data_IF_787617234036
#
_entry.id   IF_787617234036
#
_cell.length_a   1.000
_cell.length_b   1.000
_cell.length_c   1.000
_cell.angle_alpha   90.00
_cell.angle_beta   90.00
_cell.angle_gamma   90.00
#
_symmetry.space_group_name_H-M   'P 1'
#
loop_
_entity.id
_entity.type
_entity.pdbx_description
1 polymer ?
#
# COMPACT_ATOMS: atom_id res chain seq x y z
N UNK A 1 -12.00 13.79 -17.40
CA UNK A 1 -10.66 14.64 -16.63
C UNK A 1 -9.39 13.60 -16.53
N UNK A 2 -8.06 13.94 -17.25
CA UNK A 2 -6.73 13.07 -17.12
C UNK A 2 -5.72 14.01 -16.25
N UNK A 3 -5.42 13.18 -15.49
CA UNK A 3 -4.52 13.66 -14.50
C UNK A 3 -3.08 12.77 -14.20
N UNK A 4 -1.98 13.01 -15.51
CA UNK A 4 -1.00 12.51 -15.62
C UNK A 4 0.50 12.96 -15.34
N UNK A 5 0.52 11.90 -14.04
CA UNK A 5 1.51 11.84 -13.47
C UNK A 5 3.20 11.23 -13.64
N UNK A 6 4.14 12.39 -14.89
CA UNK A 6 4.68 11.05 -15.39
C UNK A 6 6.37 11.88 -14.86
N UNK A 7 7.39 11.10 -14.74
CA UNK A 7 8.92 10.91 -14.18
C UNK A 7 9.42 12.35 -15.32
N UNK A 8 9.38 12.41 -16.35
CA UNK A 8 9.55 13.51 -17.69
C UNK A 8 9.06 15.14 -16.68
N UNK A 9 8.12 15.04 -15.93
CA UNK A 9 7.89 16.61 -15.25
C UNK A 9 7.96 16.54 -13.66
N UNK A 10 8.39 15.84 -13.11
CA UNK A 10 8.72 16.16 -11.61
C UNK A 10 10.33 16.41 -11.68
N UNK A 11 10.28 17.34 -10.84
CA UNK A 11 11.93 17.70 -9.88
C UNK A 11 12.02 16.47 -8.84
N UNK A 12 13.74 16.77 -9.20
CA UNK A 12 14.52 15.49 -8.27
C UNK A 12 14.65 15.44 -6.75
N UNK A 13 14.42 14.93 -5.95
CA UNK A 13 14.92 14.65 -4.41
C UNK A 13 16.14 15.06 -4.62
N UNK A 14 16.58 15.75 -3.54
CA UNK A 14 17.88 16.45 -3.24
C UNK A 14 19.02 15.15 -2.41
N UNK A 15 18.25 14.05 -2.58
CA UNK A 15 19.10 12.99 -1.38
C UNK A 15 18.92 11.99 -2.38
N UNK A 16 18.65 11.31 -3.96
CA UNK A 16 18.40 10.64 -5.00
C UNK A 16 19.71 10.19 -5.22
N UNK A 17 20.39 8.97 -5.84
CA UNK A 17 21.49 8.96 -6.78
C UNK A 17 21.03 8.52 -7.71
N UNK A 18 19.55 8.38 -8.45
CA UNK A 18 18.80 7.99 -9.45
C UNK A 18 17.34 8.14 -9.04
N UNK A 19 16.73 8.90 -10.39
CA UNK A 19 14.96 9.38 -9.84
C UNK A 19 14.61 7.63 -9.86
N UNK A 20 13.43 7.20 -8.99
CA UNK A 20 12.88 6.18 -9.11
C UNK A 20 11.64 6.40 -9.94
N UNK A 21 11.93 5.90 -10.60
CA UNK A 21 10.50 5.82 -11.90
C UNK A 21 9.09 5.71 -11.00
N UNK A 22 8.62 7.21 -10.59
CA UNK A 22 7.24 7.29 -10.49
C UNK A 22 5.97 7.21 -11.59
N UNK A 23 5.62 6.22 -11.85
CA UNK A 23 4.77 6.69 -12.99
C UNK A 23 3.45 6.10 -12.81
N UNK A 24 2.47 7.42 -12.45
CA UNK A 24 1.57 7.81 -11.85
C UNK A 24 0.16 7.96 -12.88
N UNK A 25 -0.61 7.30 -13.35
CA UNK A 25 -1.91 7.38 -14.50
C UNK A 25 -2.94 7.53 -13.72
N UNK A 26 -3.75 8.67 -13.65
CA UNK A 26 -5.02 8.62 -13.07
C UNK A 26 -5.73 9.48 -14.12
N UNK A 27 -6.98 8.66 -14.51
CA UNK A 27 -7.85 9.07 -15.42
C UNK A 27 -9.64 8.88 -15.08
N UNK A 28 -10.34 9.68 -15.41
CA UNK A 28 -11.44 9.63 -14.62
C UNK A 28 -12.50 10.00 -16.38
N UNK A 29 -13.48 9.39 -15.86
CA UNK A 29 -14.91 10.13 -16.75
C UNK A 29 -16.07 10.22 -15.56
N UNK A 30 -16.89 11.34 -15.83
CA UNK A 30 -17.90 11.42 -15.15
C UNK A 30 -19.25 12.36 -15.65
N UNK A 31 -20.16 11.90 -15.13
CA UNK A 31 -21.15 12.57 -16.53
C UNK A 31 -22.89 12.36 -15.65
N UNK A 32 -23.67 13.22 -15.65
CA UNK A 32 -25.06 13.16 -15.27
C UNK A 32 -25.92 14.34 -16.04
N UNK A 33 -27.41 13.50 -15.75
CA UNK A 33 -28.23 13.78 -16.23
C UNK A 33 -29.65 13.77 -16.02
N UNK A 34 -30.50 14.75 -16.51
CA UNK A 34 -32.15 14.46 -16.10
C UNK A 34 -32.74 13.21 -16.90
N UNK A 35 -33.04 12.35 -15.60
CA UNK A 35 -33.92 10.66 -16.63
C UNK A 35 -35.54 11.47 -16.73
N UNK A 36 -35.77 12.47 -15.51
CA UNK A 36 -37.11 13.07 -15.70
C UNK A 36 -36.91 14.43 -15.50
N UNK A 37 -36.91 15.48 -16.04
CA UNK A 37 -37.34 16.76 -16.18
C UNK A 37 -38.06 17.42 -14.95
N UNK A 38 -37.63 18.21 -14.05
CA UNK A 38 -37.13 18.84 -13.14
C UNK A 38 -37.91 17.96 -11.72
N UNK A 39 -37.25 16.40 -11.94
CA UNK A 39 -38.15 15.36 -10.79
C UNK A 39 -36.97 14.62 -10.42
N UNK A 40 -36.18 13.33 -11.58
CA UNK A 40 -35.02 13.27 -11.40
C UNK A 40 -33.81 13.14 -11.96
N UNK A 41 -32.67 13.27 -11.09
CA UNK A 41 -31.62 13.55 -12.02
C UNK A 41 -30.64 12.37 -11.36
N UNK A 42 -29.44 11.96 -12.19
CA UNK A 42 -28.57 11.22 -11.78
C UNK A 42 -27.23 11.61 -12.65
N UNK A 43 -26.06 11.51 -11.55
CA UNK A 43 -24.75 11.58 -11.46
C UNK A 43 -23.78 10.41 -11.62
N UNK A 44 -22.96 10.18 -12.16
CA UNK A 44 -22.17 8.99 -12.23
C UNK A 44 -20.58 9.05 -12.25
N UNK A 45 -19.72 8.83 -11.83
CA UNK A 45 -18.37 8.82 -11.97
C UNK A 45 -17.52 7.53 -12.16
N UNK A 46 -16.31 7.20 -12.67
CA UNK A 46 -15.32 6.34 -12.35
C UNK A 46 -14.07 6.87 -12.89
N UNK A 47 -13.26 6.42 -11.61
CA UNK A 47 -11.52 6.99 -11.94
C UNK A 47 -11.02 5.66 -11.54
N UNK A 48 -9.87 5.73 -12.55
CA UNK A 48 -8.86 4.83 -12.44
C UNK A 48 -7.56 5.18 -12.20
N UNK A 49 -6.75 4.59 -11.37
CA UNK A 49 -5.43 4.93 -10.59
C UNK A 49 -4.45 4.09 -11.02
N UNK A 50 -3.72 4.61 -12.23
CA UNK A 50 -2.18 2.80 -12.29
C UNK A 50 -1.12 3.44 -12.03
N UNK A 51 -0.49 3.39 -10.29
CA UNK A 51 0.74 3.92 -9.58
C UNK A 51 1.60 2.48 -10.05
N UNK A 52 2.72 3.31 -10.11
CA UNK A 52 4.11 2.27 -10.39
C UNK A 52 5.25 2.85 -9.49
N UNK A 53 5.44 2.90 -8.47
CA UNK A 53 6.42 3.49 -7.43
C UNK A 53 7.96 2.36 -7.45
N UNK A 54 8.75 3.07 -7.57
CA UNK A 54 10.35 2.48 -7.36
C UNK A 54 10.67 3.32 -6.01
N UNK A 55 10.47 2.21 -5.16
CA UNK A 55 11.12 2.34 -3.58
C UNK A 55 12.39 1.43 -3.49
N UNK A 56 14.13 2.48 -2.92
CA UNK A 56 14.96 2.36 -3.08
C UNK A 56 15.02 1.64 -1.34
N UNK A 57 15.43 0.40 -1.43
CA UNK A 57 16.05 -0.08 -0.23
C UNK A 57 17.12 -0.43 0.23
N UNK A 58 17.64 -0.04 1.22
CA UNK A 58 18.96 -0.19 2.14
C UNK A 58 18.62 -0.41 2.95
N UNK A 59 19.12 -2.34 3.33
CA UNK A 59 19.08 -2.87 4.57
C UNK A 59 20.57 -3.41 4.84
N UNK A 60 20.35 -3.34 6.45
CA UNK A 60 22.12 -3.83 6.64
C UNK A 60 21.59 -5.49 6.14
N UNK A 61 22.47 -6.06 6.35
CA UNK A 61 22.77 -7.59 5.68
C UNK A 61 24.25 -8.18 6.60
N UNK A 62 24.44 -9.81 6.84
CA UNK A 62 25.83 -10.22 6.95
C UNK A 62 26.26 -10.20 5.57
N UNK A 63 27.71 -10.03 5.69
CA UNK A 63 28.49 -10.61 4.63
C UNK A 63 29.47 -11.89 5.04
N UNK A 64 30.01 -12.62 4.37
CA UNK A 64 30.33 -13.67 3.93
C UNK A 64 31.27 -14.33 5.26
N UNK A 65 32.01 -13.77 5.87
CA UNK A 65 33.11 -13.91 7.24
C UNK A 65 32.02 -13.51 8.22
N UNK A 66 31.15 -13.04 8.48
CA UNK A 66 29.71 -12.80 9.03
C UNK A 66 28.82 -14.12 8.99
N UNK A 67 28.63 -14.50 8.50
CA UNK A 67 27.70 -15.99 8.05
C UNK A 67 28.78 -17.29 9.00
N UNK A 68 29.95 -17.06 8.84
CA UNK A 68 30.70 -18.11 9.10
C UNK A 68 31.07 -17.64 10.47
N UNK A 69 30.79 -16.79 11.00
CA UNK A 69 30.71 -16.47 12.56
C UNK A 69 31.91 -15.56 13.04
N UNK A 70 33.02 -14.70 12.19
CA UNK A 70 33.89 -14.01 12.19
C UNK A 70 33.45 -12.91 12.17
N UNK A 71 33.77 -12.54 13.38
CA UNK A 71 32.71 -10.87 13.95
C UNK A 71 33.50 -9.79 14.76
N UNK A 72 34.74 -10.27 14.15
CA UNK A 72 36.06 -8.69 14.42
C UNK A 72 36.23 -7.85 14.07
N UNK A 73 34.86 -7.56 12.68
CA UNK A 73 34.36 -6.06 12.38
C UNK A 73 33.07 -5.44 13.53
N UNK A 74 32.42 -6.38 14.29
CA UNK A 74 31.16 -5.87 14.63
C UNK A 74 30.97 -4.95 16.14
N UNK A 75 32.10 -4.05 16.61
CA UNK A 75 32.35 -3.71 17.29
C UNK A 75 32.34 -4.50 18.67
N UNK A 76 31.83 -5.26 19.05
CA UNK A 76 32.16 -5.90 20.60
C UNK A 76 31.75 -7.07 20.11
N UNK A 77 32.93 -8.00 20.54
CA UNK A 77 33.27 -9.50 20.45
C UNK A 77 32.27 -9.86 21.07
N UNK A 78 31.47 -10.90 20.31
CA UNK A 78 30.25 -12.39 20.67
C UNK A 78 30.83 -12.35 22.21
N UNK A 79 29.91 -12.52 23.19
CA UNK A 79 29.90 -13.64 24.22
C UNK A 79 29.96 -14.77 24.32
N UNK A 80 30.28 -15.87 24.65
CA UNK A 80 29.92 -17.34 24.67
C UNK A 80 29.22 -17.64 25.91
N UNK A 81 27.85 -17.89 25.42
CA UNK A 81 26.42 -18.12 26.60
C UNK A 81 26.80 -19.38 27.38
N UNK A 82 27.86 -19.97 27.26
CA UNK A 82 28.32 -21.19 28.49
C UNK A 82 29.17 -20.50 29.55
N UNK A 83 29.98 -19.67 29.00
CA UNK A 83 31.10 -18.92 29.68
C UNK A 83 31.07 -17.80 30.32
N UNK A 84 29.81 -16.61 29.45
CA UNK A 84 30.38 -15.59 29.50
C UNK A 84 31.43 -14.15 29.14
N UNK A 85 32.47 -15.08 28.70
CA UNK A 85 34.00 -14.67 28.17
C UNK A 85 33.42 -14.52 26.51
N UNK A 86 34.18 -13.16 26.20
CA UNK A 86 34.27 -13.24 24.58
C UNK A 86 34.83 -14.00 24.25
N UNK A 87 34.18 -14.80 22.55
CA UNK A 87 34.67 -15.69 22.04
C UNK A 87 36.32 -14.99 21.43
N UNK A 88 37.47 -16.16 21.63
CA UNK A 88 38.57 -15.68 21.16
C UNK A 88 38.65 -15.27 19.52
N UNK A 89 39.21 -14.30 18.98
CA UNK A 89 39.61 -13.69 17.72
C UNK A 89 38.16 -13.27 17.39
N UNK A 90 36.97 -13.29 18.46
CA UNK A 90 35.81 -12.61 18.17
C UNK A 90 35.37 -13.81 16.62
N UNK A 91 35.89 -14.74 17.23
CA UNK A 91 35.03 -16.09 15.75
C UNK A 91 34.57 -17.15 16.98
N UNK A 92 33.17 -16.88 16.44
CA UNK A 92 32.17 -18.58 16.88
C UNK A 92 32.89 -19.33 15.94
N UNK A 93 32.86 -20.50 16.58
CA UNK A 93 33.22 -21.90 16.05
C UNK A 93 32.04 -22.63 15.31
N UNK A 94 32.20 -23.12 14.14
CA UNK A 94 31.41 -23.39 12.91
C UNK A 94 30.38 -24.60 14.14
N UNK A 95 30.68 -25.30 14.88
CA UNK A 95 30.58 -26.28 15.38
C UNK A 95 29.31 -25.54 16.45
N UNK A 96 29.25 -24.57 17.02
CA UNK A 96 28.44 -24.06 17.50
C UNK A 96 27.35 -22.86 16.97
N UNK A 97 27.51 -23.02 15.74
CA UNK A 97 26.65 -22.32 14.67
C UNK A 97 25.39 -22.95 14.18
N UNK A 98 24.02 -23.32 14.56
CA UNK A 98 23.17 -24.64 14.34
C UNK A 98 23.52 -24.16 12.27
N UNK A 99 22.73 -25.80 12.55
CA UNK A 99 22.86 -26.20 10.87
C UNK A 99 21.14 -25.45 9.82
N UNK A 100 20.39 -25.50 10.66
CA UNK A 100 18.66 -24.82 10.50
C UNK A 100 19.44 -23.35 10.12
N UNK A 101 19.83 -22.42 11.40
CA UNK A 101 20.48 -20.89 11.27
C UNK A 101 21.57 -21.00 9.71
N UNK A 102 22.17 -21.63 9.85
CA UNK A 102 23.34 -21.33 8.37
C UNK A 102 22.53 -21.77 7.21
N UNK A 103 21.65 -22.75 6.90
CA UNK A 103 20.58 -23.12 6.06
C UNK A 103 19.79 -21.68 5.55
N UNK A 104 19.25 -20.77 6.73
CA UNK A 104 18.64 -20.11 6.89
C UNK A 104 19.08 -18.86 5.97
N UNK A 105 20.56 -18.58 6.29
CA UNK A 105 21.22 -17.81 6.43
C UNK A 105 21.53 -17.20 4.89
N UNK A 106 21.91 -18.59 4.32
CA UNK A 106 22.40 -18.90 2.81
C UNK A 106 21.36 -18.60 2.04
N UNK A 107 19.92 -19.64 2.49
CA UNK A 107 18.82 -19.28 1.69
C UNK A 107 18.10 -17.81 1.38
N UNK A 108 17.89 -16.87 2.52
CA UNK A 108 17.29 -15.80 2.27
C UNK A 108 18.13 -14.85 2.86
N UNK A 109 19.17 -14.45 3.47
CA UNK A 109 19.83 -13.44 3.64
C UNK A 109 20.92 -13.33 2.62
N UNK A 110 20.74 -11.87 1.66
CA UNK A 110 21.21 -11.57 0.15
C UNK A 110 22.54 -11.12 0.84
N UNK A 111 24.42 -11.16 0.45
CA UNK A 111 24.86 -10.69 0.95
C UNK A 111 24.61 -9.10 0.10
N UNK A 112 25.66 -8.48 0.71
CA UNK A 112 25.57 -7.14 0.52
C UNK A 112 26.30 -6.91 -0.41
N UNK A 113 25.54 -5.64 -1.58
CA UNK A 113 26.21 -5.56 -2.84
C UNK A 113 26.06 -3.83 -3.35
N UNK A 114 26.55 -3.11 -1.60
CA UNK A 114 26.97 -1.83 -0.93
C UNK A 114 27.33 -1.72 -0.20
N UNK A 115 28.18 -0.54 0.30
CA UNK A 115 28.93 -0.14 1.20
C UNK A 115 28.45 -0.37 2.25
N UNK A 116 29.41 -0.93 3.72
CA UNK A 116 29.11 -0.98 4.65
C UNK A 116 28.06 -2.37 5.01
N UNK A 117 28.29 -3.31 4.58
CA UNK A 117 27.54 -4.46 4.18
C UNK A 117 26.07 -4.12 4.32
N UNK A 118 25.45 -3.78 3.25
CA UNK A 118 24.37 -3.26 2.63
C UNK A 118 23.53 -4.06 1.71
N UNK A 119 22.45 -4.37 1.95
CA UNK A 119 21.20 -4.80 0.56
C UNK A 119 20.69 -3.90 -0.40
N UNK A 120 21.37 -2.92 -1.42
CA UNK A 120 20.59 -1.79 -2.21
C UNK A 120 19.61 -2.38 -3.16
N UNK A 121 18.42 -2.33 -2.86
CA UNK A 121 17.63 -3.03 -4.03
C UNK A 121 16.53 -1.93 -4.45
N UNK A 122 16.42 -1.99 -6.11
CA UNK A 122 15.29 -1.24 -6.05
C UNK A 122 14.14 -1.91 -6.60
N UNK A 123 13.07 -2.22 -5.80
CA UNK A 123 11.64 -2.70 -5.96
C UNK A 123 10.27 -1.70 -6.65
N UNK A 124 9.68 -2.56 -7.68
CA UNK A 124 8.52 -1.73 -8.07
C UNK A 124 7.30 -2.07 -7.12
N UNK A 125 6.32 -1.36 -6.81
CA UNK A 125 5.55 -1.48 -5.86
C UNK A 125 4.18 -1.11 -7.13
N UNK A 126 3.42 -1.86 -7.34
CA UNK A 126 2.55 -1.44 -8.51
C UNK A 126 1.26 -1.74 -7.53
N UNK A 127 0.92 -0.34 -8.03
CA UNK A 127 -0.48 -0.27 -7.52
C UNK A 127 -2.22 0.47 -8.00
N UNK A 128 -2.64 -0.96 -8.37
CA UNK A 128 -4.13 -0.49 -9.45
C UNK A 128 -4.92 -0.14 -8.67
N UNK A 129 -5.68 1.25 -8.36
CA UNK A 129 -7.09 1.38 -8.14
C UNK A 129 -8.08 1.53 -9.16
N UNK A 130 -9.29 1.78 -8.73
CA UNK A 130 -10.39 1.45 -9.23
C UNK A 130 -11.79 2.24 -8.83
N UNK A 131 -12.66 3.64 -8.53
CA UNK A 131 -13.24 3.58 -7.62
C UNK A 131 -14.47 4.50 -8.42
N UNK A 132 -15.38 3.52 -8.05
CA UNK A 132 -17.21 4.57 -8.88
C UNK A 132 -18.13 4.89 -8.10
N UNK A 133 -18.51 5.90 -8.82
CA UNK A 133 -19.82 6.33 -7.80
C UNK A 133 -21.07 6.37 -8.48
N UNK A 134 -22.15 6.68 -8.24
CA UNK A 134 -23.39 6.64 -8.87
C UNK A 134 -24.17 7.61 -7.68
N UNK A 135 -24.85 8.80 -7.78
CA UNK A 135 -25.86 9.01 -7.26
C UNK A 135 -27.17 9.69 -7.98
N UNK A 136 -28.73 9.49 -7.45
CA UNK A 136 -29.30 9.55 -8.05
C UNK A 136 -29.80 10.58 -7.02
N UNK A 137 -30.99 11.61 -7.57
CA UNK A 137 -31.68 12.22 -7.08
C UNK A 137 -33.09 12.71 -7.56
N UNK A 138 -34.55 12.48 -6.53
CA UNK A 138 -35.57 12.67 -7.31
C UNK A 138 -36.30 13.46 -5.95
N UNK A 139 -37.20 14.22 -6.80
CA UNK A 139 -38.14 15.11 -5.88
C UNK A 139 -39.65 14.33 -6.20
N UNK A 140 -40.16 13.49 -5.51
CA UNK A 140 -41.28 13.51 -5.27
C UNK A 140 -42.41 14.55 -5.29
N UNK A 141 -42.53 15.31 -4.84
CA UNK A 141 -43.09 16.58 -4.95
C UNK A 141 -42.03 17.62 -4.35
N UNK A 142 -42.67 19.31 -4.26
CA UNK A 142 -41.78 20.38 -3.93
C UNK A 142 -41.77 20.15 -2.10
N UNK A 143 -42.29 19.27 -1.52
CA UNK A 143 -42.22 18.89 -0.24
C UNK A 143 -41.16 17.73 0.32
N UNK A 144 -41.25 16.65 -0.90
CA UNK A 144 -40.67 15.50 -0.47
C UNK A 144 -39.17 15.20 -1.36
N UNK A 145 -38.10 15.13 -1.08
CA UNK A 145 -37.00 14.88 -1.63
C UNK A 145 -36.14 13.48 -1.30
N UNK A 146 -35.52 12.94 -2.22
CA UNK A 146 -35.27 11.37 -1.78
C UNK A 146 -33.35 11.72 -2.73
N UNK A 147 -32.24 11.28 -2.27
CA UNK A 147 -31.60 11.17 -2.93
C UNK A 147 -30.66 9.44 -2.47
N UNK A 148 -30.35 8.71 -3.33
CA UNK A 148 -29.72 7.59 -3.09
C UNK A 148 -28.12 7.67 -3.58
N UNK A 149 -26.80 7.50 -2.83
CA UNK A 149 -25.70 7.16 -3.43
C UNK A 149 -24.94 5.99 -3.41
N UNK A 150 -24.48 5.23 -4.68
CA UNK A 150 -23.75 4.38 -4.39
C UNK A 150 -22.32 4.79 -4.38
N UNK A 151 -21.10 3.95 -3.60
CA UNK A 151 -19.85 4.45 -3.86
C UNK A 151 -18.89 3.05 -3.61
N UNK A 152 -17.90 2.65 -4.51
CA UNK A 152 -17.16 1.56 -4.85
C UNK A 152 -15.75 1.62 -4.95
N UNK A 153 -14.60 1.36 -4.07
CA UNK A 153 -13.35 1.29 -4.26
C UNK A 153 -13.02 0.00 -4.12
N UNK A 154 -12.24 -0.61 -5.05
CA UNK A 154 -11.58 -1.66 -5.57
C UNK A 154 -9.97 -0.99 -5.48
N UNK A 155 -8.73 -1.67 -4.68
CA UNK A 155 -7.46 -1.26 -5.11
C UNK A 155 -6.80 -2.94 -4.94
N UNK A 156 -5.61 -2.87 -5.59
CA UNK A 156 -4.48 -3.50 -5.79
C UNK A 156 -3.22 -3.37 -5.59
N UNK A 157 -2.62 -3.55 -4.82
CA UNK A 157 -1.40 -3.67 -4.05
C UNK A 157 -0.31 -4.88 -4.33
N UNK A 158 0.46 -5.02 -5.13
CA UNK A 158 1.80 -5.76 -4.92
C UNK A 158 2.66 -5.06 -4.10
N UNK A 159 3.44 -5.90 -3.05
CA UNK A 159 4.53 -5.86 -2.17
C UNK A 159 5.67 -6.74 -2.48
N UNK A 160 6.41 -6.35 -3.36
CA UNK A 160 7.52 -7.43 -4.12
C UNK A 160 8.23 -8.64 -2.68
N UNK A 161 8.32 -7.93 -1.76
CA UNK A 161 8.41 -8.44 -0.35
C UNK A 161 7.51 -8.63 0.50
N UNK A 162 7.17 -9.56 0.73
CA UNK A 162 6.57 -9.94 1.94
C UNK A 162 6.20 -9.16 3.25
N UNK A 163 5.57 -9.08 4.05
CA UNK A 163 5.80 -8.09 5.28
C UNK A 163 6.90 -8.52 6.20
N UNK A 164 7.91 -9.90 5.88
CA UNK A 164 8.85 -10.04 6.47
C UNK A 164 9.92 -9.36 5.66
N UNK A 165 11.02 -8.62 5.61
CA UNK A 165 12.19 -8.30 5.20
C UNK A 165 13.24 -9.50 4.37
N UNK A 166 12.44 -10.68 4.53
CA UNK A 166 13.06 -11.60 4.10
C UNK A 166 12.28 -12.31 3.44
N UNK A 167 11.35 -12.37 2.57
CA UNK A 167 10.21 -13.76 2.05
C UNK A 167 10.63 -12.77 0.47
N UNK A 168 10.94 -14.03 -0.21
CA UNK A 168 10.91 -14.05 -1.61
C UNK A 168 10.11 -14.14 -2.35
N UNK A 169 8.83 -14.73 -1.90
CA UNK A 169 7.34 -14.54 -2.44
C UNK A 169 7.19 -13.08 -2.84
N UNK A 170 7.03 -12.29 -2.24
CA UNK A 170 6.25 -10.88 -2.05
C UNK A 170 4.74 -11.29 -1.38
N UNK A 171 4.12 -9.87 -1.70
CA UNK A 171 3.29 -9.89 -0.50
C UNK A 171 1.70 -9.24 -1.82
N UNK A 172 0.76 -9.44 -1.87
CA UNK A 172 -0.18 -8.85 -1.84
C UNK A 172 -2.00 -8.61 -1.40
N UNK A 173 -1.84 -6.96 -1.24
CA UNK A 173 -2.70 -6.39 -0.67
C UNK A 173 -4.15 -6.32 -1.56
N UNK A 174 -5.35 -6.64 -1.19
CA UNK A 174 -6.44 -6.60 -1.28
C UNK A 174 -7.40 -5.92 -1.47
N UNK A 175 -7.74 -4.61 -1.34
CA UNK A 175 -9.09 -4.02 -0.34
C UNK A 175 -9.84 -3.29 -1.26
N UNK A 176 -11.15 -3.68 -0.97
CA UNK A 176 -12.59 -3.42 -1.87
C UNK A 176 -13.39 -2.76 -0.50
N UNK A 177 -14.06 -1.83 -0.84
CA UNK A 177 -15.08 -1.39 -0.38
C UNK A 177 -16.41 -0.52 -0.90
N UNK A 178 -17.61 -1.03 -0.69
CA UNK A 178 -19.16 -0.50 -1.01
C UNK A 178 -19.67 0.40 0.14
N UNK A 179 -19.88 1.30 -0.28
CA UNK A 179 -20.75 2.55 0.72
C UNK A 179 -22.41 2.93 -0.26
N UNK A 180 -23.43 2.78 0.38
CA UNK A 180 -24.33 2.89 0.16
C UNK A 180 -25.34 4.14 1.13
N UNK A 181 -25.91 5.08 0.82
CA UNK A 181 -26.39 6.24 1.35
C UNK A 181 -27.29 6.20 0.55
N UNK A 182 -28.66 6.17 1.52
CA UNK A 182 -30.23 6.88 1.02
C UNK A 182 -30.40 7.89 2.26
N UNK A 183 -30.90 9.39 1.44
CA UNK A 183 -31.27 10.26 2.61
C UNK A 183 -32.70 10.83 1.96
N UNK A 184 -33.46 11.00 3.30
CA UNK A 184 -35.41 11.58 2.46
C UNK A 184 -35.29 12.77 3.59
N UNK A 185 -36.16 13.90 2.95
CA UNK A 185 -36.04 14.86 3.57
C UNK A 185 -37.33 14.92 2.82
N UNK A 186 -38.40 15.41 3.66
CA UNK A 186 -40.15 15.33 3.69
C UNK A 186 -40.21 16.38 4.75
N UNK A 187 -41.05 17.85 4.10
CA UNK A 187 -41.55 18.83 4.82
C UNK A 187 -43.52 18.63 4.77
N UNK A 188 -43.19 18.31 6.36
CA UNK A 188 -44.65 18.55 6.73
C UNK A 188 -45.72 19.08 6.79
N UNK A 189 -45.25 20.58 6.91
CA UNK A 189 -45.66 21.78 6.99
C UNK A 189 -44.79 22.73 6.97
N UNK A 190 -45.28 24.15 6.86
CA UNK A 190 -43.87 24.94 6.62
C UNK A 190 -43.11 25.37 7.86
N UNK A 191 -43.42 24.95 8.89
CA UNK A 191 -42.38 25.06 9.96
C UNK A 191 -42.31 23.46 10.79
N UNK A 192 -42.33 22.36 9.91
CA UNK A 192 -42.01 21.15 10.54
C UNK A 192 -41.15 19.89 9.20
N UNK A 193 -40.56 20.07 9.54
CA UNK A 193 -39.23 19.33 8.76
C UNK A 193 -38.61 18.42 9.16
N UNK A 194 -39.14 16.72 8.28
CA UNK A 194 -38.40 15.81 8.67
C UNK A 194 -36.73 15.47 8.33
N UNK A 195 -36.03 15.37 8.27
CA UNK A 195 -34.88 13.94 7.69
C UNK A 195 -34.46 12.94 8.01
N UNK A 196 -34.54 12.18 7.06
CA UNK A 196 -33.84 10.53 7.75
C UNK A 196 -32.47 10.15 6.86
N UNK A 197 -31.63 9.39 7.25
CA UNK A 197 -30.60 9.59 6.54
C UNK A 197 -30.16 8.11 7.53
N UNK A 198 -29.56 6.75 5.83
CA UNK A 198 -29.12 5.63 6.26
C UNK A 198 -28.26 5.82 5.68
N UNK A 199 -26.87 4.90 5.92
CA UNK A 199 -25.41 4.96 5.43
C UNK A 199 -25.54 3.09 5.63
N UNK A 200 -24.65 2.44 4.84
CA UNK A 200 -24.66 1.04 4.50
C UNK A 200 -23.36 1.38 4.10
N UNK A 201 -21.82 0.90 5.32
CA UNK A 201 -20.68 0.42 4.85
C UNK A 201 -19.86 -0.73 5.02
N UNK A 202 -19.43 -1.69 3.81
CA UNK A 202 -18.82 -2.75 3.70
C UNK A 202 -17.48 -2.57 3.34
N UNK A 203 -16.59 -3.33 3.96
CA UNK A 203 -15.20 -3.05 3.70
C UNK A 203 -14.43 -4.79 3.66
N UNK A 204 -13.85 -5.08 2.34
CA UNK A 204 -13.33 -6.41 2.63
C UNK A 204 -11.58 -5.40 2.17
N UNK A 205 -11.22 -6.19 3.27
CA UNK A 205 -9.66 -5.91 3.09
C UNK A 205 -8.78 -7.17 3.03
N UNK A 206 -7.71 -7.75 2.47
CA UNK A 206 -6.74 -8.87 2.70
C UNK A 206 -5.62 -8.16 2.44
N UNK A 207 -4.80 -7.92 3.81
CA UNK A 207 -3.55 -7.50 3.85
C UNK A 207 -2.65 -8.29 3.33
N UNK A 208 -1.07 -7.63 2.90
CA UNK A 208 -0.06 -8.44 2.58
C UNK A 208 0.51 -9.11 3.48
N UNK A 209 0.79 -9.98 3.54
CA UNK A 209 1.50 -11.39 4.32
C UNK A 209 2.65 -11.23 4.22
#
# INVERSE_FOLDING_TARGET
>A
WNFLRNDVLDARNFFSVSRPPLRRNQYGAAAGAPVRRDKTFVFGYWEGLREREGQVQNVPTLNQAQRIGELAGSGAPPRDPLTSQPFPGAVIPASRISAITRALNDRFVPLPNAAGNRVLRQLSYPTNSDQFGLRGDHRFSDRNFLFVRYSQYRSDRLDPLGGSTFSPAGSRSLDAGHSAVIGDTHAFSPTLLNEFNVTFIRQFSNPAT
#
